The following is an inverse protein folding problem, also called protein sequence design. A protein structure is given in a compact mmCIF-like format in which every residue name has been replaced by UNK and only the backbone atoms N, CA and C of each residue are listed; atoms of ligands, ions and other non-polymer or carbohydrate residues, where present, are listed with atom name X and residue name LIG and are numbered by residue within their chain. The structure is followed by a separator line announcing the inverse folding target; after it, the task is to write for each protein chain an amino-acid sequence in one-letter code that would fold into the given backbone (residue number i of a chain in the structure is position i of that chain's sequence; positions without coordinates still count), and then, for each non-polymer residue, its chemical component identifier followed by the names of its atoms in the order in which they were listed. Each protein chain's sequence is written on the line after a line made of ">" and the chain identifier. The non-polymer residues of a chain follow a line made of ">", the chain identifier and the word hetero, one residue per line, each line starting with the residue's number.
data_IF_561194516228
#
_entry.id   IF_561194516228
#
_cell.length_a   1.000
_cell.length_b   1.000
_cell.length_c   1.000
_cell.angle_alpha   90.00
_cell.angle_beta   90.00
_cell.angle_gamma   90.00
#
_symmetry.space_group_name_H-M   'P 1'
#
loop_
_entity.id
_entity.type
_entity.pdbx_description
1 polymer ?
#
# COMPACT_ATOMS: atom_id res chain seq x y z
N UNK A 1 -64.77 -21.28 -6.91
CA UNK A 1 -63.93 -20.29 -7.36
C UNK A 1 -63.18 -19.86 -6.24
N UNK A 2 -61.78 -20.43 -5.76
CA UNK A 2 -60.94 -19.89 -5.25
C UNK A 2 -59.81 -19.02 -5.34
N UNK A 3 -59.41 -17.01 -5.73
CA UNK A 3 -58.94 -16.32 -6.24
C UNK A 3 -57.49 -16.87 -5.30
N UNK A 4 -56.09 -17.18 -5.76
CA UNK A 4 -55.11 -16.98 -4.84
C UNK A 4 -54.45 -15.96 -5.17
N UNK A 5 -53.87 -15.05 -4.25
CA UNK A 5 -53.17 -13.84 -4.48
C UNK A 5 -52.15 -13.88 -3.98
N UNK A 6 -51.26 -13.96 -5.34
CA UNK A 6 -49.54 -14.11 -5.05
C UNK A 6 -48.69 -12.82 -4.20
N UNK A 7 -48.57 -12.59 -3.47
CA UNK A 7 -48.07 -11.71 -3.09
C UNK A 7 -46.76 -12.06 -3.43
N UNK A 8 -46.20 -10.74 -4.43
CA UNK A 8 -44.46 -10.53 -4.86
C UNK A 8 -43.48 -10.25 -3.84
N UNK A 9 -42.58 -11.26 -3.06
CA UNK A 9 -41.57 -10.82 -1.98
C UNK A 9 -40.37 -10.12 -3.16
N UNK A 10 -40.37 -8.78 -3.74
CA UNK A 10 -39.23 -8.09 -4.00
C UNK A 10 -38.97 -6.88 -3.34
N UNK A 11 -37.63 -7.11 -2.75
CA UNK A 11 -37.23 -6.19 -2.36
C UNK A 11 -36.05 -6.27 -0.46
N UNK A 12 -35.05 -7.05 -1.47
CA UNK A 12 -33.65 -6.58 -0.05
C UNK A 12 -32.58 -7.01 -1.12
N UNK A 13 -31.96 -6.17 -1.42
CA UNK A 13 -30.59 -6.82 -2.52
C UNK A 13 -29.67 -5.05 -2.51
N UNK A 14 -30.49 -3.84 -1.90
CA UNK A 14 -29.68 -3.07 -1.87
C UNK A 14 -28.61 -2.10 -1.24
N UNK A 15 -28.88 -3.06 0.36
CA UNK A 15 -28.11 -2.50 1.30
C UNK A 15 -26.68 -2.77 1.48
N UNK A 16 -26.23 -3.90 0.98
CA UNK A 16 -25.11 -4.19 0.74
C UNK A 16 -23.60 -3.79 0.80
N UNK A 17 -23.64 -2.69 -1.01
CA UNK A 17 -22.79 -2.07 -1.56
C UNK A 17 -22.72 -1.00 -0.77
N UNK A 18 -23.55 0.06 -0.37
CA UNK A 18 -23.06 1.02 0.56
C UNK A 18 -22.55 0.88 1.81
N UNK A 19 -21.92 -0.10 2.81
CA UNK A 19 -21.62 -0.55 3.45
C UNK A 19 -20.22 -0.61 3.14
N UNK A 20 -20.41 -1.36 2.34
CA UNK A 20 -18.37 -1.64 1.93
C UNK A 20 -17.98 -0.48 1.46
N UNK A 21 -18.69 0.45 0.84
CA UNK A 21 -18.15 1.53 0.54
C UNK A 21 -17.84 2.68 1.98
N UNK A 22 -18.56 2.63 2.59
CA UNK A 22 -18.22 3.20 3.55
C UNK A 22 -17.32 2.99 4.46
N UNK A 23 -16.73 1.26 4.67
CA UNK A 23 -15.99 1.12 4.97
C UNK A 23 -14.43 1.29 4.92
N UNK A 24 -14.02 1.33 3.31
CA UNK A 24 -13.10 1.69 2.61
C UNK A 24 -12.57 2.98 2.51
N UNK A 25 -13.86 3.85 2.74
CA UNK A 25 -13.98 5.60 2.86
C UNK A 25 -13.27 5.63 3.86
N UNK A 26 -13.64 4.51 5.31
CA UNK A 26 -12.81 5.06 6.48
C UNK A 26 -11.87 4.58 6.34
N UNK A 27 -11.27 3.27 5.98
CA UNK A 27 -10.03 2.87 6.24
C UNK A 27 -9.05 3.62 5.33
N UNK A 28 -9.48 4.37 4.50
CA UNK A 28 -8.38 5.20 3.65
C UNK A 28 -8.07 7.15 4.28
N UNK A 29 -9.35 7.12 4.66
CA UNK A 29 -8.95 8.34 5.85
C UNK A 29 -8.41 8.43 6.70
N UNK A 30 -8.08 6.84 7.35
CA UNK A 30 -7.05 6.80 8.69
C UNK A 30 -5.65 6.45 8.41
N UNK A 31 -5.30 6.84 6.95
CA UNK A 31 -4.37 6.86 6.48
C UNK A 31 -3.50 8.91 6.19
N UNK A 32 -5.05 9.17 6.30
CA UNK A 32 -4.57 10.83 6.33
C UNK A 32 -3.94 11.35 7.21
N UNK A 33 -2.96 12.62 7.59
CA UNK A 33 -1.89 13.14 8.09
C UNK A 33 -0.46 12.75 7.72
N UNK A 34 0.67 13.60 8.80
CA UNK A 34 1.82 13.38 9.09
C UNK A 34 2.54 11.99 9.61
N UNK A 35 3.47 11.63 9.30
CA UNK A 35 3.84 10.23 9.93
C UNK A 35 5.16 10.36 9.89
N UNK A 36 5.69 10.19 10.53
CA UNK A 36 7.69 9.80 10.72
C UNK A 36 7.96 8.38 11.32
N UNK A 37 9.11 7.90 11.17
CA UNK A 37 9.84 6.95 11.61
C UNK A 37 10.90 6.07 10.80
N UNK A 38 11.48 4.67 11.79
CA UNK A 38 12.32 4.65 11.10
C UNK A 38 12.40 3.03 10.59
N UNK A 39 13.11 2.58 9.99
CA UNK A 39 12.87 0.96 9.15
C UNK A 39 14.47 0.75 8.99
N UNK A 40 14.51 -0.32 7.75
CA UNK A 40 15.59 -0.69 7.06
C UNK A 40 15.32 -0.45 5.48
N UNK A 41 16.30 -0.75 4.77
CA UNK A 41 16.06 -0.30 2.92
C UNK A 41 17.62 -1.52 3.11
N UNK A 42 17.07 -2.55 1.61
CA UNK A 42 18.08 -3.32 1.39
C UNK A 42 18.09 -2.98 -0.03
N UNK A 43 18.75 -2.70 -1.23
CA UNK A 43 18.65 -2.08 -2.20
C UNK A 43 18.74 -3.30 -3.24
N UNK A 44 19.66 -3.95 -3.09
CA UNK A 44 19.17 -5.50 -3.46
C UNK A 44 19.51 -6.91 -2.48
N UNK A 45 18.95 -8.03 -2.77
CA UNK A 45 18.74 -8.97 -1.98
C UNK A 45 19.90 -9.64 -1.44
N UNK A 46 21.39 -9.06 -1.81
CA UNK A 46 22.95 -9.60 -1.81
C UNK A 46 23.41 -8.15 -0.96
N UNK A 47 22.89 -7.83 -0.92
CA UNK A 47 24.03 -5.88 0.45
C UNK A 47 23.16 -6.23 1.34
N UNK A 48 24.13 -5.62 2.66
CA UNK A 48 23.43 -5.33 3.94
C UNK A 48 22.60 -4.23 3.77
N UNK A 49 21.32 -4.55 4.84
CA UNK A 49 20.16 -3.93 5.24
C UNK A 49 21.14 -2.13 5.88
N UNK A 50 20.51 -1.08 5.24
CA UNK A 50 20.51 0.32 5.99
C UNK A 50 19.54 0.64 6.37
N UNK A 51 20.02 1.27 7.83
CA UNK A 51 18.80 1.96 8.73
C UNK A 51 18.52 3.40 7.35
N UNK A 52 17.42 3.41 8.01
CA UNK A 52 16.65 4.94 6.95
C UNK A 52 15.47 5.50 8.62
N UNK A 53 15.63 6.89 8.20
CA UNK A 53 14.74 7.92 8.77
C UNK A 53 13.83 8.22 8.76
N UNK A 54 12.34 7.92 8.31
CA UNK A 54 11.69 8.58 6.79
C UNK A 54 10.81 9.29 7.47
N UNK A 55 9.86 10.69 7.15
CA UNK A 55 8.76 11.39 7.59
C UNK A 55 7.97 11.46 6.26
N UNK A 56 6.94 11.22 6.35
CA UNK A 56 5.94 11.03 4.95
C UNK A 56 4.31 12.38 5.29
N UNK A 57 4.28 13.28 4.66
CA UNK A 57 2.49 13.64 4.23
C UNK A 57 1.61 12.47 3.36
N UNK A 58 0.64 12.33 4.12
CA UNK A 58 -0.09 11.37 3.53
C UNK A 58 -1.48 12.63 3.06
N UNK A 59 -1.92 11.63 2.48
CA UNK A 59 -3.31 12.47 1.65
C UNK A 59 -4.61 11.79 1.56
N UNK A 60 -5.53 11.30 1.91
CA UNK A 60 -6.91 10.70 1.39
C UNK A 60 -7.68 11.51 1.15
N UNK A 61 -8.92 10.64 0.22
CA UNK A 61 -10.30 10.88 0.12
C UNK A 61 -11.18 9.23 -0.05
N UNK A 62 -12.04 8.88 -0.51
CA UNK A 62 -12.64 7.92 -0.66
C UNK A 62 -12.34 7.40 -1.51
N UNK A 63 -11.69 7.77 -2.55
CA UNK A 63 -11.46 6.78 -3.83
C UNK A 63 -9.78 6.86 -4.20
N UNK A 64 -8.76 7.54 -2.88
CA UNK A 64 -7.31 7.75 -3.37
C UNK A 64 -6.82 7.90 -2.25
N UNK A 65 -5.47 7.00 -2.55
CA UNK A 65 -4.44 7.91 -1.24
C UNK A 65 -3.12 8.07 -2.20
N UNK A 66 -2.51 9.39 -1.15
CA UNK A 66 -1.40 9.82 -1.60
C UNK A 66 -0.42 9.97 -0.28
N UNK A 67 1.30 9.68 -0.27
CA UNK A 67 1.96 9.33 0.05
C UNK A 67 3.46 10.36 0.01
N UNK A 68 3.54 11.26 -0.11
CA UNK A 68 4.88 12.12 -0.18
C UNK A 68 5.58 12.17 0.95
N UNK A 69 6.97 12.54 0.79
CA UNK A 69 8.10 12.66 2.00
C UNK A 69 9.21 11.77 1.42
N UNK A 70 10.29 11.71 2.50
CA UNK A 70 11.86 11.80 2.45
C UNK A 70 12.40 10.56 3.11
N UNK A 71 13.30 9.42 2.95
CA UNK A 71 14.18 8.90 3.56
C UNK A 71 15.35 9.40 3.84
N UNK A 72 16.02 9.19 5.00
CA UNK A 72 17.47 9.75 4.89
C UNK A 72 17.95 8.34 5.51
N UNK A 73 19.49 7.76 5.00
CA UNK A 73 19.98 6.70 5.54
C UNK A 73 21.45 7.20 4.84
N UNK A 74 22.48 6.48 5.60
CA UNK A 74 23.57 6.70 5.10
C UNK A 74 24.31 7.94 5.30
N UNK A 75 24.08 8.62 6.58
CA UNK A 75 24.06 9.85 7.29
C UNK A 75 23.56 11.40 6.17
N UNK A 76 23.98 10.74 4.68
CA UNK A 76 23.90 11.63 4.08
C UNK A 76 23.43 11.69 2.62
N UNK A 77 22.66 11.02 2.83
CA UNK A 77 21.67 10.37 1.34
C UNK A 77 20.14 10.36 1.64
N UNK A 78 19.61 11.02 1.23
CA UNK A 78 18.00 11.61 1.38
C UNK A 78 17.68 11.07 0.05
N UNK A 79 16.31 10.27 -0.28
CA UNK A 79 15.73 10.00 -1.38
C UNK A 79 14.47 10.35 -1.03
N UNK A 80 13.81 11.36 -1.71
CA UNK A 80 12.43 11.21 -1.97
C UNK A 80 11.63 10.12 -2.80
N UNK A 81 10.46 10.16 -2.02
CA UNK A 81 9.67 9.41 -2.18
C UNK A 81 8.18 9.45 -2.46
N UNK A 82 7.82 8.81 -3.13
CA UNK A 82 5.76 9.00 -3.87
C UNK A 82 5.55 7.90 -4.20
N UNK A 83 3.93 8.07 -3.87
CA UNK A 83 3.10 7.04 -4.34
C UNK A 83 1.68 7.24 -4.41
N UNK A 84 1.26 7.01 -5.62
CA UNK A 84 -0.38 7.95 -5.80
C UNK A 84 -1.40 6.64 -6.04
N UNK A 85 -2.35 6.15 -5.26
CA UNK A 85 -3.41 5.14 -5.57
C UNK A 85 -4.60 6.04 -5.36
N UNK A 86 -5.66 5.16 -6.73
CA UNK A 86 -6.63 5.43 -6.41
C UNK A 86 -7.23 3.81 -6.55
N UNK A 87 -8.57 4.33 -6.07
CA UNK A 87 -9.46 2.73 -5.85
C UNK A 87 -10.99 2.87 -6.49
N UNK A 88 -10.89 1.82 -7.36
CA UNK A 88 -12.23 1.19 -7.86
C UNK A 88 -12.69 -0.46 -7.69
N UNK A 89 -13.84 -0.39 -7.27
CA UNK A 89 -13.91 -1.79 -6.97
C UNK A 89 -13.55 -2.68 -6.58
N UNK A 90 -12.69 -1.67 -4.86
CA UNK A 90 -12.05 -2.68 -4.23
C UNK A 90 -10.47 -2.90 -4.89
N UNK A 91 -10.13 -2.35 -5.99
CA UNK A 91 -8.74 -2.29 -6.39
C UNK A 91 -8.56 -1.32 -6.77
N UNK A 92 -6.56 -1.26 -5.68
CA UNK A 92 -6.04 -0.32 -5.90
C UNK A 92 -5.32 -0.30 -6.81
N UNK A 93 -4.84 0.87 -8.13
CA UNK A 93 -4.01 1.40 -8.76
C UNK A 93 -2.93 2.41 -8.47
N UNK A 94 -1.67 2.39 -9.07
CA UNK A 94 -1.34 3.24 -9.01
C UNK A 94 0.34 3.64 -9.20
N UNK A 95 1.26 4.32 -9.27
CA UNK A 95 2.61 4.52 -9.51
C UNK A 95 3.16 4.95 -7.92
N UNK A 96 4.71 4.28 -7.78
CA UNK A 96 5.47 4.36 -6.77
C UNK A 96 6.48 5.42 -7.56
N UNK A 97 7.36 6.10 -6.70
CA UNK A 97 8.17 6.84 -7.34
C UNK A 97 9.02 6.85 -5.64
N UNK A 98 10.47 6.46 -6.24
CA UNK A 98 11.31 6.97 -4.86
C UNK A 98 12.50 5.32 -5.24
N UNK A 99 12.50 4.12 -6.17
CA UNK A 99 13.28 3.29 -6.91
C UNK A 99 14.31 4.43 -7.70
N UNK A 100 15.41 3.42 -8.06
CA UNK A 100 16.76 3.66 -8.70
C UNK A 100 16.26 3.89 -10.21
N UNK A 101 15.00 2.94 -10.29
CA UNK A 101 14.84 2.45 -11.80
C UNK A 101 13.94 3.16 -12.31
N UNK A 102 12.69 4.03 -11.97
CA UNK A 102 12.09 5.52 -12.26
C UNK A 102 10.96 4.77 -11.99
N UNK A 103 9.70 5.00 -12.31
CA UNK A 103 8.83 4.92 -11.76
C UNK A 103 7.84 3.69 -11.71
N UNK A 104 7.12 3.21 -10.63
CA UNK A 104 6.56 1.72 -10.52
C UNK A 104 5.27 1.52 -10.46
N UNK A 105 4.56 0.54 -11.40
CA UNK A 105 3.25 0.26 -11.27
C UNK A 105 2.81 -0.16 -9.89
N UNK A 106 1.75 -0.07 -9.19
CA UNK A 106 1.11 -0.50 -8.13
C UNK A 106 0.13 -0.70 -8.45
N UNK A 107 -0.31 -1.92 -8.55
CA UNK A 107 -1.74 -2.86 -8.56
C UNK A 107 -2.40 -3.69 -7.27
N UNK A 108 -3.40 -3.77 -6.99
CA UNK A 108 -3.45 -4.94 -5.83
C UNK A 108 -5.02 -4.82 -5.35
N UNK A 109 -4.94 -4.93 -4.13
CA UNK A 109 -6.34 -5.05 -2.88
C UNK A 109 -6.02 -4.61 -1.65
N UNK A 110 -6.84 -4.54 -0.80
CA UNK A 110 -7.36 -4.58 0.66
C UNK A 110 -7.40 -5.95 0.96
N UNK A 111 -6.72 -6.07 2.04
CA UNK A 111 -7.51 -7.31 2.95
C UNK A 111 -7.04 -6.97 4.55
N UNK A 112 -8.13 -6.79 5.15
CA UNK A 112 -8.13 -6.92 6.64
C UNK A 112 -7.68 -5.20 6.80
N UNK A 113 -6.74 -4.73 7.74
CA UNK A 113 -5.63 -3.82 7.88
C UNK A 113 -5.06 -3.35 6.99
N UNK A 114 -4.58 -3.93 5.69
CA UNK A 114 -3.72 -3.88 5.24
C UNK A 114 -4.01 -4.01 3.64
N UNK A 115 -3.65 -2.84 2.73
CA UNK A 115 -3.35 -2.83 1.29
C UNK A 115 -1.87 -3.48 0.39
N UNK A 116 -2.17 -4.49 -0.13
CA UNK A 116 -1.65 -5.22 -0.85
C UNK A 116 -1.26 -5.25 -2.14
N UNK A 117 -0.28 -4.86 -2.65
CA UNK A 117 0.33 -4.33 -3.60
C UNK A 117 1.14 -5.05 -4.49
N UNK A 118 1.07 -5.48 -5.64
CA UNK A 118 1.88 -5.86 -6.54
C UNK A 118 2.81 -4.80 -6.85
N UNK A 119 3.99 -4.66 -7.23
CA UNK A 119 4.93 -3.71 -7.81
C UNK A 119 5.44 -4.15 -9.33
N UNK A 120 5.37 -3.60 -9.88
CA UNK A 120 6.31 -4.00 -10.95
C UNK A 120 7.16 -2.60 -11.58
N UNK A 121 8.48 -2.81 -11.15
CA UNK A 121 9.49 -1.88 -11.32
C UNK A 121 10.02 -1.15 -13.01
N UNK A 122 10.37 -0.53 -13.61
CA UNK A 122 10.43 0.10 -14.84
C UNK A 122 11.39 -0.31 -15.09
N UNK A 123 12.57 -1.39 -14.97
CA UNK A 123 13.93 -1.54 -14.91
C UNK A 123 14.00 -2.82 -14.00
N UNK A 124 14.66 -4.17 -14.29
CA UNK A 124 15.10 -5.11 -13.56
C UNK A 124 15.40 -4.59 -12.06
N UNK A 125 14.95 -5.24 -11.04
CA UNK A 125 15.88 -5.39 -9.49
C UNK A 125 15.65 -6.80 -8.43
N UNK A 126 16.74 -7.37 -8.85
CA UNK A 126 17.15 -8.43 -8.17
C UNK A 126 16.58 -9.88 -9.15
N UNK A 127 16.94 -9.14 -10.28
CA UNK A 127 16.64 -10.44 -11.76
C UNK A 127 15.47 -10.26 -12.23
N UNK A 128 14.40 -9.72 -11.62
CA UNK A 128 13.03 -9.68 -12.42
C UNK A 128 12.18 -8.19 -11.93
N UNK A 129 11.66 -7.89 -12.28
CA UNK A 129 10.83 -6.44 -12.96
C UNK A 129 9.38 -6.57 -10.91
N UNK A 130 9.07 -7.43 -10.48
CA UNK A 130 8.17 -7.68 -9.96
C UNK A 130 8.82 -7.64 -8.01
N UNK A 131 7.69 -7.21 -7.39
CA UNK A 131 8.64 -7.77 -5.53
C UNK A 131 6.52 -7.08 -5.32
N UNK A 132 6.38 -7.19 -3.83
CA UNK A 132 5.17 -7.27 -3.33
C UNK A 132 5.30 -6.05 -2.15
N UNK A 133 4.60 -4.72 -2.21
CA UNK A 133 4.32 -3.90 -1.12
C UNK A 133 3.21 -4.25 -0.11
N UNK A 134 3.39 -4.51 0.60
CA UNK A 134 2.03 -4.25 1.61
C UNK A 134 2.17 -3.05 2.61
N UNK A 135 0.82 -2.08 2.60
CA UNK A 135 0.61 -1.12 3.69
C UNK A 135 -0.26 -1.06 4.31
N UNK A 136 0.20 -1.45 5.59
CA UNK A 136 -0.66 -1.95 6.47
C UNK A 136 -0.91 -0.47 7.94
N UNK A 137 -1.86 -0.60 8.45
CA UNK A 137 -2.23 -0.31 9.56
C UNK A 137 -1.74 -0.76 10.78
N UNK A 138 -1.21 0.09 11.89
CA UNK A 138 -0.90 -0.58 13.01
C UNK A 138 -1.04 -0.09 14.41
N UNK A 139 -2.25 -0.12 14.48
CA UNK A 139 -3.14 0.99 15.37
C UNK A 139 -3.66 1.74 15.04
N UNK A 140 -4.27 2.95 14.95
CA UNK A 140 -4.87 4.23 15.25
C UNK A 140 -4.10 5.18 14.55
N UNK A 141 -2.50 4.96 14.74
CA UNK A 141 -1.65 6.22 14.42
C UNK A 141 -0.25 5.51 14.03
N UNK A 142 -0.27 4.30 13.83
CA UNK A 142 0.67 3.43 12.94
C UNK A 142 0.39 3.21 11.71
N UNK A 143 1.49 2.89 10.75
CA UNK A 143 1.98 2.65 9.35
C UNK A 143 3.06 1.63 9.13
N UNK A 144 2.77 0.62 8.90
CA UNK A 144 3.76 -0.26 8.46
C UNK A 144 4.11 -0.67 6.91
N UNK A 145 5.39 0.07 6.27
CA UNK A 145 5.43 -0.29 4.74
C UNK A 145 6.41 -1.57 5.02
N UNK A 146 6.11 -2.54 4.62
CA UNK A 146 7.01 -3.57 3.73
C UNK A 146 6.99 -4.14 2.22
N UNK A 147 8.59 -4.13 1.80
CA UNK A 147 8.35 -4.59 0.48
C UNK A 147 9.36 -5.82 0.55
N UNK A 148 8.67 -7.30 0.16
CA UNK A 148 9.18 -8.10 -0.28
C UNK A 148 9.56 -8.65 -1.99
N UNK A 149 10.94 -8.97 -1.96
CA UNK A 149 11.61 -9.36 -2.86
C UNK A 149 11.78 -10.93 -3.45
N UNK A 150 12.27 -11.19 -3.94
CA UNK A 150 12.85 -12.59 -4.65
C UNK A 150 14.15 -12.11 -5.07
N UNK A 151 15.09 -13.07 -4.11
CA UNK A 151 16.37 -13.55 -3.75
C UNK A 151 16.82 -14.09 -5.23
N UNK A 152 17.42 -13.80 -6.42
CA UNK A 152 17.65 -14.38 -7.37
C UNK A 152 18.38 -15.69 -7.71
N UNK A 153 18.90 -15.95 -6.92
CA UNK A 153 20.43 -16.82 -6.15
C UNK A 153 19.20 -18.59 -5.74
N UNK A 154 18.27 -17.87 -4.86
CA UNK A 154 17.93 -18.81 -3.49
C UNK A 154 16.35 -19.00 -4.04
N UNK A 155 16.14 -17.79 -4.94
CA UNK A 155 14.15 -18.30 -4.79
C UNK A 155 13.56 -17.62 -4.03
N UNK A 156 14.26 -17.60 -2.52
CA UNK A 156 13.70 -17.48 -1.68
C UNK A 156 12.82 -15.91 -1.22
N UNK A 157 11.97 -15.33 -0.75
CA UNK A 157 11.29 -13.81 -0.26
C UNK A 157 12.09 -13.53 0.91
N UNK A 158 12.75 -12.42 0.69
CA UNK A 158 13.91 -11.26 1.08
C UNK A 158 12.87 -9.92 1.55
N UNK A 159 12.61 -9.64 2.76
CA UNK A 159 11.98 -8.55 3.02
C UNK A 159 12.90 -7.37 2.81
N UNK A 160 12.97 -6.58 1.97
CA UNK A 160 14.35 -5.31 1.05
C UNK A 160 13.60 -4.44 1.75
N UNK A 161 12.40 -3.65 2.24
CA UNK A 161 12.22 -2.87 2.66
C UNK A 161 11.61 -3.11 4.51
N UNK A 162 11.41 -2.67 5.24
CA UNK A 162 10.37 -2.54 6.63
C UNK A 162 11.17 -0.84 6.93
N UNK A 163 9.46 0.00 7.48
CA UNK A 163 9.71 1.09 7.71
C UNK A 163 8.46 1.31 8.57
N UNK A 164 8.51 1.38 10.00
CA UNK A 164 7.39 1.62 10.93
C UNK A 164 7.19 3.50 11.32
N UNK A 165 6.59 3.77 11.10
CA UNK A 165 5.57 5.17 10.87
C UNK A 165 4.76 5.11 11.80
N UNK A 166 5.16 6.25 12.60
CA UNK A 166 4.09 6.62 13.34
C UNK A 166 3.38 8.08 13.75
N UNK A 167 2.00 8.18 13.26
CA UNK A 167 1.84 9.78 13.79
C UNK A 167 2.28 10.86 14.25
N UNK A 168 2.67 12.12 13.80
CA UNK A 168 3.72 13.12 14.15
C UNK A 168 2.87 14.66 14.30
#
# INVERSE_FOLDING_TARGET
>A
MRRFAQVALAGCLVIAAGAARADETKFLKSFKGNFAGKGTVQVTTDVPNVGVSCSFKSNATSTSLSLDGNCRGLILVTRAISARLKVSGGKYSGVYVGSRTGPAQLNGSRSGNAINLAIRWAKEVNGDRTAQLTVQKNGADGIVLTVVDRDPQTGKSVVTSRIDLRRS
#
